data_IF_595386113837
#
_entry.id   IF_595386113837
#
_cell.length_a   1.000
_cell.length_b   1.000
_cell.length_c   1.000
_cell.angle_alpha   90.00
_cell.angle_beta   90.00
_cell.angle_gamma   90.00
#
_symmetry.space_group_name_H-M   'P 1'
#
loop_
_entity.id
_entity.type
_entity.pdbx_description
1 polymer ?
#
# COMPACT_ATOMS: atom_id res chain seq x y z
N UNK A 1 -56.63 10.85 -7.09
CA UNK A 1 -56.20 11.06 -5.80
C UNK A 1 -56.00 9.53 -4.96
N UNK A 2 -54.53 9.83 -5.50
CA UNK A 2 -53.40 8.24 -5.26
C UNK A 2 -53.20 7.44 -4.27
N UNK A 3 -53.55 6.25 -4.11
CA UNK A 3 -53.28 4.90 -3.14
C UNK A 3 -52.02 5.30 -2.24
N UNK A 4 -51.98 5.06 -0.82
CA UNK A 4 -51.42 5.00 -0.19
C UNK A 4 -50.92 3.41 0.59
N UNK A 5 -50.23 3.07 0.16
CA UNK A 5 -49.27 1.89 0.54
C UNK A 5 -47.91 1.77 1.05
N UNK A 6 -47.64 1.60 2.54
CA UNK A 6 -46.69 1.99 3.02
C UNK A 6 -45.82 0.27 2.65
N UNK A 7 -44.67 0.38 2.52
CA UNK A 7 -43.99 -0.77 3.04
C UNK A 7 -42.79 -0.73 3.95
N UNK A 8 -42.88 -1.92 4.38
CA UNK A 8 -42.17 -2.16 5.94
C UNK A 8 -40.41 -2.50 5.69
N UNK A 9 -39.84 -2.53 6.86
CA UNK A 9 -38.28 -2.61 7.38
C UNK A 9 -37.65 -4.13 6.79
N UNK A 10 -37.02 -3.77 6.08
CA UNK A 10 -36.30 -5.46 5.55
C UNK A 10 -35.00 -5.12 6.69
N UNK A 11 -34.77 -6.48 7.51
CA UNK A 11 -33.15 -6.44 7.91
C UNK A 11 -32.45 -6.90 7.40
N UNK A 12 -31.15 -6.40 7.89
CA UNK A 12 -30.13 -6.35 7.06
C UNK A 12 -28.82 -7.64 8.00
N UNK A 13 -29.81 -9.21 8.26
CA UNK A 13 -28.81 -9.62 8.98
C UNK A 13 -28.34 -10.92 8.05
N UNK A 14 -28.34 -10.83 6.61
CA UNK A 14 -27.62 -11.85 5.86
C UNK A 14 -26.27 -11.46 5.12
N UNK A 15 -25.69 -10.38 5.34
CA UNK A 15 -24.59 -10.11 4.78
C UNK A 15 -23.31 -10.30 4.85
N UNK A 16 -23.20 -10.53 6.37
CA UNK A 16 -21.78 -10.30 7.35
C UNK A 16 -20.86 -11.74 7.44
N UNK A 17 -21.60 -13.16 7.01
CA UNK A 17 -20.40 -14.18 7.39
C UNK A 17 -19.67 -14.73 5.91
N UNK A 18 -20.18 -14.75 4.87
CA UNK A 18 -19.59 -15.04 3.86
C UNK A 18 -18.80 -14.25 3.09
N UNK A 19 -18.50 -13.21 3.28
CA UNK A 19 -17.96 -11.79 2.75
C UNK A 19 -16.57 -11.91 3.78
N UNK A 20 -16.64 -11.87 5.00
CA UNK A 20 -15.65 -12.32 5.62
C UNK A 20 -14.65 -13.15 5.31
N UNK A 21 -15.38 -14.69 5.36
CA UNK A 21 -14.48 -16.06 4.86
C UNK A 21 -13.59 -15.56 3.83
N UNK A 22 -14.50 -14.90 2.57
CA UNK A 22 -13.51 -14.73 1.43
C UNK A 22 -12.64 -14.00 1.19
N UNK A 23 -12.78 -12.96 2.17
CA UNK A 23 -11.89 -11.58 1.82
C UNK A 23 -10.62 -12.26 2.82
N UNK A 24 -10.72 -13.28 3.64
CA UNK A 24 -9.64 -13.96 4.74
C UNK A 24 -9.14 -14.77 3.81
N UNK A 25 -9.33 -15.52 2.87
CA UNK A 25 -8.74 -16.16 1.98
C UNK A 25 -8.40 -15.62 0.91
N UNK A 26 -8.87 -14.27 0.24
CA UNK A 26 -8.14 -13.99 -0.77
C UNK A 26 -7.02 -12.95 -0.08
N UNK A 27 -6.53 -12.57 1.07
CA UNK A 27 -5.35 -12.23 1.84
C UNK A 27 -4.60 -12.99 2.20
N UNK A 28 -4.69 -14.41 2.16
CA UNK A 28 -4.01 -15.68 2.70
C UNK A 28 -3.19 -16.12 1.22
N UNK A 29 -3.64 -15.88 0.05
CA UNK A 29 -3.37 -16.23 -1.40
C UNK A 29 -2.17 -15.12 -2.02
N UNK A 30 -1.90 -13.70 -1.93
CA UNK A 30 -0.79 -13.12 -1.55
C UNK A 30 -0.17 -13.49 -1.00
N UNK A 31 0.16 -13.77 0.47
CA UNK A 31 1.49 -14.43 1.41
C UNK A 31 2.10 -15.76 0.26
N UNK A 32 1.50 -16.70 -0.05
CA UNK A 32 1.69 -17.66 -0.72
C UNK A 32 2.55 -17.57 -2.03
N UNK A 33 2.24 -16.91 -3.03
CA UNK A 33 3.06 -16.25 -3.86
C UNK A 33 4.48 -15.76 -3.64
N UNK A 34 4.65 -15.38 -2.28
CA UNK A 34 6.40 -14.87 -2.33
C UNK A 34 7.02 -16.00 -1.59
N UNK A 35 6.41 -16.94 -0.48
CA UNK A 35 7.14 -17.89 -0.25
C UNK A 35 8.10 -18.87 -1.14
N UNK A 36 7.47 -19.01 -2.07
CA UNK A 36 7.45 -19.64 -3.68
C UNK A 36 8.57 -19.56 -4.04
N UNK A 37 8.93 -18.15 -4.10
CA UNK A 37 9.97 -17.57 -4.74
C UNK A 37 11.18 -17.22 -4.21
N UNK A 38 11.42 -17.20 -2.62
CA UNK A 38 12.62 -17.06 -1.55
C UNK A 38 12.55 -18.93 -1.24
N UNK A 39 12.19 -19.57 -1.73
CA UNK A 39 12.96 -21.20 -1.60
C UNK A 39 13.53 -21.24 -3.07
N UNK A 40 13.43 -21.11 -3.91
CA UNK A 40 13.54 -21.08 -5.27
C UNK A 40 15.36 -20.58 -5.44
N UNK A 41 15.28 -18.99 -4.39
CA UNK A 41 16.79 -18.76 -4.44
C UNK A 41 17.78 -19.41 -3.10
N UNK A 42 17.15 -20.50 -2.13
CA UNK A 42 17.61 -20.72 -1.36
C UNK A 42 18.68 -22.24 -1.88
N UNK A 43 17.99 -22.90 -2.71
CA UNK A 43 18.49 -24.14 -3.43
C UNK A 43 19.48 -24.42 -4.66
N UNK A 44 19.67 -22.98 -5.13
CA UNK A 44 20.06 -22.64 -6.33
C UNK A 44 21.94 -22.11 -5.90
N UNK A 45 22.11 -21.95 -4.74
CA UNK A 45 23.23 -21.65 -4.14
C UNK A 45 24.24 -22.97 -3.57
N UNK A 46 23.71 -23.97 -3.57
CA UNK A 46 24.06 -25.15 -3.34
C UNK A 46 24.99 -26.03 -4.31
N UNK A 47 24.93 -25.76 -5.92
CA UNK A 47 25.11 -26.81 -6.65
C UNK A 47 26.65 -26.54 -7.26
N UNK A 48 27.42 -25.70 -7.13
CA UNK A 48 28.63 -24.87 -7.60
C UNK A 48 29.74 -25.71 -6.90
N UNK A 49 29.63 -26.34 -5.83
CA UNK A 49 30.94 -27.13 -5.32
C UNK A 49 31.00 -28.48 -5.54
N UNK A 50 30.37 -29.15 -6.19
CA UNK A 50 30.96 -30.88 -6.82
C UNK A 50 30.68 -30.73 -8.48
N UNK A 51 32.27 -30.98 -9.04
CA UNK A 51 32.30 -32.06 -10.17
C UNK A 51 33.31 -31.46 -10.95
N UNK A 52 34.95 -31.83 -10.84
CA UNK A 52 36.01 -31.72 -11.45
C UNK A 52 35.71 -33.02 -11.75
N UNK A 53 36.60 -33.21 -13.10
CA UNK A 53 36.75 -34.63 -14.23
C UNK A 53 35.70 -35.42 -14.43
N UNK A 54 35.23 -36.05 -15.39
CA UNK A 54 36.04 -36.42 -16.26
C UNK A 54 36.02 -35.86 -18.63
N UNK A 55 36.86 -36.48 -18.84
CA UNK A 55 37.42 -36.16 -20.05
C UNK A 55 36.02 -36.31 -21.23
N UNK A 56 36.64 -35.79 -22.43
CA UNK A 56 36.15 -35.84 -23.73
C UNK A 56 35.97 -37.30 -24.29
N UNK A 57 34.97 -37.07 -25.13
CA UNK A 57 34.66 -38.05 -26.63
C UNK A 57 33.88 -37.51 -27.11
N UNK A 58 34.28 -36.58 -28.34
CA UNK A 58 33.14 -36.20 -29.91
C UNK A 58 32.58 -37.70 -30.34
N UNK A 59 31.37 -37.63 -30.35
CA UNK A 59 31.18 -39.02 -31.25
C UNK A 59 29.65 -38.62 -31.90
N UNK A 60 29.86 -38.36 -33.71
CA UNK A 60 29.11 -38.19 -35.05
C UNK A 60 28.02 -39.62 -34.88
N UNK A 61 27.56 -40.15 -34.74
CA UNK A 61 26.09 -40.44 -36.15
C UNK A 61 24.87 -40.04 -35.91
N UNK A 62 23.80 -40.84 -36.95
CA UNK A 62 23.26 -39.78 -37.39
C UNK A 62 21.49 -40.02 -37.01
N UNK A 63 20.56 -39.25 -37.38
CA UNK A 63 19.06 -39.60 -37.30
C UNK A 63 18.92 -40.95 -38.03
N UNK A 64 17.92 -41.65 -37.54
CA UNK A 64 17.05 -42.36 -38.36
C UNK A 64 15.58 -42.07 -38.16
N UNK A 65 15.03 -41.68 -39.42
CA UNK A 65 13.04 -41.46 -39.41
C UNK A 65 12.34 -42.34 -38.84
N UNK A 66 11.40 -42.23 -37.83
CA UNK A 66 10.20 -43.18 -37.62
C UNK A 66 8.94 -42.78 -37.71
N UNK A 67 8.08 -43.13 -38.96
CA UNK A 67 7.06 -42.46 -38.98
C UNK A 67 5.95 -43.06 -38.25
N UNK A 68 5.20 -42.28 -37.74
CA UNK A 68 3.95 -43.12 -36.77
C UNK A 68 2.74 -42.60 -37.12
N UNK A 69 1.83 -43.68 -37.52
CA UNK A 69 0.96 -43.44 -38.40
C UNK A 69 -0.11 -42.97 -37.51
N UNK A 70 -1.23 -42.53 -38.51
CA UNK A 70 -2.37 -41.61 -37.09
C UNK A 70 -3.15 -42.28 -36.96
N UNK A 71 -4.22 -42.34 -36.10
CA UNK A 71 -5.41 -43.13 -35.45
C UNK A 71 -6.67 -41.77 -35.55
N UNK A 72 -7.45 -41.97 -36.71
CA UNK A 72 -8.48 -41.53 -36.72
C UNK A 72 -9.73 -41.17 -35.81
N UNK A 73 -10.87 -40.15 -35.85
CA UNK A 73 -11.42 -39.73 -34.96
C UNK A 73 -12.41 -40.60 -34.53
N UNK A 74 -13.15 -40.42 -33.31
CA UNK A 74 -14.31 -40.65 -33.11
C UNK A 74 -15.31 -39.24 -32.90
N UNK A 75 -16.04 -39.86 -33.98
CA UNK A 75 -17.30 -38.50 -33.92
C UNK A 75 -18.08 -38.50 -32.50
N UNK A 76 -18.11 -37.32 -32.05
CA UNK A 76 -19.58 -37.11 -30.82
C UNK A 76 -20.63 -36.14 -31.63
N UNK A 77 -21.43 -36.79 -31.31
CA UNK A 77 -22.54 -36.27 -31.95
C UNK A 77 -23.12 -34.81 -31.37
N UNK A 78 -23.82 -34.04 -32.05
CA UNK A 78 -24.53 -32.81 -31.56
C UNK A 78 -26.07 -33.16 -31.14
N UNK A 79 -26.37 -32.59 -29.83
CA UNK A 79 -27.70 -32.21 -29.29
C UNK A 79 -27.89 -31.14 -28.33
N UNK A 80 -28.24 -30.48 -28.77
CA UNK A 80 -29.16 -29.38 -28.33
C UNK A 80 -28.50 -28.24 -27.39
N UNK A 81 -28.72 -26.92 -27.70
CA UNK A 81 -28.96 -25.64 -27.21
C UNK A 81 -29.46 -25.68 -25.63
N UNK A 82 -28.57 -24.93 -24.87
CA UNK A 82 -29.27 -23.71 -24.14
C UNK A 82 -28.39 -22.65 -24.45
N UNK A 83 -29.24 -21.23 -25.01
CA UNK A 83 -27.95 -19.99 -25.14
C UNK A 83 -28.52 -19.46 -23.70
N UNK A 84 -27.38 -19.71 -22.88
CA UNK A 84 -27.25 -18.63 -21.93
C UNK A 84 -26.15 -17.36 -22.62
N UNK A 85 -26.59 -16.40 -23.23
CA UNK A 85 -25.98 -15.09 -23.15
C UNK A 85 -25.18 -14.76 -22.34
N UNK A 86 -23.64 -15.24 -22.59
CA UNK A 86 -22.64 -14.75 -22.07
C UNK A 86 -22.36 -13.06 -22.13
N UNK A 87 -23.35 -12.70 -21.02
CA UNK A 87 -23.86 -11.25 -20.56
C UNK A 87 -22.22 -10.92 -20.15
N UNK A 88 -21.43 -9.85 -21.22
CA UNK A 88 -20.15 -9.06 -21.16
C UNK A 88 -20.04 -8.88 -19.65
N UNK A 89 -19.97 -9.35 -19.01
CA UNK A 89 -19.17 -9.15 -17.50
C UNK A 89 -17.80 -8.72 -17.53
N UNK A 90 -18.48 -7.11 -17.10
CA UNK A 90 -17.50 -6.28 -17.64
C UNK A 90 -16.62 -6.16 -16.18
N UNK A 91 -15.61 -6.69 -16.51
CA UNK A 91 -14.07 -6.99 -16.29
C UNK A 91 -13.46 -5.79 -15.12
N UNK A 92 -13.83 -4.92 -15.00
CA UNK A 92 -13.44 -3.83 -13.63
C UNK A 92 -14.23 -4.57 -12.68
N UNK A 93 -12.78 -5.24 -12.22
CA UNK A 93 -12.70 -5.60 -10.86
C UNK A 93 -11.82 -4.83 -10.34
N UNK A 94 -12.43 -4.10 -9.40
CA UNK A 94 -12.16 -2.72 -8.42
C UNK A 94 -11.57 -3.64 -7.46
N UNK A 95 -10.59 -3.22 -6.78
CA UNK A 95 -10.15 -3.77 -5.61
C UNK A 95 -10.69 -2.89 -4.14
N UNK A 96 -11.10 -4.19 -3.72
CA UNK A 96 -11.71 -3.31 -2.47
C UNK A 96 -10.89 -3.35 -1.24
N UNK A 97 -11.63 -1.89 -0.72
CA UNK A 97 -11.09 -1.50 0.91
C UNK A 97 -11.98 -0.94 1.27
N UNK A 98 -11.73 -0.84 2.66
CA UNK A 98 -13.06 0.08 3.13
C UNK A 98 -12.45 1.91 3.76
N UNK A 99 -11.53 2.22 3.97
CA UNK A 99 -10.78 3.25 4.37
C UNK A 99 -9.54 3.42 3.82
N UNK A 100 -9.15 4.50 4.13
CA UNK A 100 -7.83 5.37 3.54
C UNK A 100 -6.97 5.52 5.46
N UNK A 101 -5.80 5.26 5.51
CA UNK A 101 -4.98 5.95 6.40
C UNK A 101 -3.67 6.81 5.92
N UNK A 102 -4.01 7.96 6.22
CA UNK A 102 -3.08 9.11 5.28
C UNK A 102 -1.82 8.83 7.07
N UNK A 103 -0.95 8.76 6.91
CA UNK A 103 0.66 8.72 7.54
C UNK A 103 1.04 10.05 6.62
N UNK A 104 1.52 10.71 7.97
CA UNK A 104 2.20 11.68 8.02
C UNK A 104 3.54 11.45 9.15
N UNK A 105 4.61 11.77 8.39
CA UNK A 105 5.89 11.67 9.15
C UNK A 105 7.02 13.06 9.68
N UNK A 106 7.01 12.81 10.68
CA UNK A 106 8.04 14.15 11.12
C UNK A 106 9.63 13.39 11.01
N UNK A 107 10.11 13.76 9.63
CA UNK A 107 11.28 14.02 9.55
C UNK A 107 12.55 14.01 10.79
N UNK A 108 12.85 15.18 11.56
CA UNK A 108 13.79 15.38 12.31
C UNK A 108 13.88 13.81 12.84
N UNK A 109 12.65 13.33 13.28
CA UNK A 109 12.96 11.88 14.13
C UNK A 109 13.74 10.85 13.42
N UNK A 110 12.89 11.02 12.34
CA UNK A 110 13.80 9.76 11.34
C UNK A 110 14.90 9.96 11.41
N UNK A 111 16.11 11.13 11.19
CA UNK A 111 17.26 11.31 10.99
C UNK A 111 18.01 11.22 12.74
N UNK A 112 17.17 11.74 13.61
CA UNK A 112 17.93 11.46 14.97
C UNK A 112 17.98 9.73 15.02
N UNK A 113 17.06 8.87 14.95
CA UNK A 113 17.33 7.38 14.72
C UNK A 113 18.80 7.39 13.87
N UNK A 114 18.53 7.44 12.80
CA UNK A 114 19.86 7.32 11.52
C UNK A 114 21.01 8.14 11.72
N UNK A 115 21.11 9.34 12.54
CA UNK A 115 22.13 10.08 12.99
C UNK A 115 23.82 10.08 12.39
N UNK A 116 23.96 8.20 12.21
CA UNK A 116 24.93 7.97 12.21
C UNK A 116 25.38 7.36 10.46
N UNK A 117 24.22 7.38 9.80
CA UNK A 117 24.06 7.22 8.61
C UNK A 117 23.99 8.43 7.75
N UNK A 118 24.81 8.56 6.21
CA UNK A 118 24.67 9.55 5.31
C UNK A 118 23.35 9.67 4.66
N UNK A 119 22.15 9.94 5.40
CA UNK A 119 21.15 10.40 4.46
C UNK A 119 21.15 11.55 4.19
N UNK A 120 20.85 12.40 2.82
CA UNK A 120 21.42 13.45 1.96
C UNK A 120 20.08 14.40 2.93
N UNK A 121 19.14 13.88 2.76
CA UNK A 121 17.78 14.81 3.62
C UNK A 121 18.50 14.79 5.36
N UNK A 122 18.59 14.40 5.24
CA UNK A 122 19.15 14.78 6.98
C UNK A 122 20.71 15.77 6.66
N UNK A 123 21.47 15.58 6.17
CA UNK A 123 22.51 16.83 6.37
C UNK A 123 22.27 17.92 5.84
N UNK A 124 20.97 17.45 4.59
CA UNK A 124 21.08 18.82 4.31
C UNK A 124 19.39 19.02 3.97
N UNK A 125 18.23 18.92 5.36
CA UNK A 125 17.29 19.11 5.27
C UNK A 125 16.31 20.89 4.35
N UNK A 126 15.36 20.64 3.96
CA UNK A 126 15.15 21.52 3.74
C UNK A 126 14.17 22.57 4.51
N UNK A 127 14.29 23.53 4.63
CA UNK A 127 13.40 24.24 6.07
C UNK A 127 12.83 24.23 6.03
N UNK A 128 11.45 23.73 5.29
CA UNK A 128 10.10 23.13 5.54
C UNK A 128 10.10 21.85 6.26
N UNK A 129 10.86 21.13 6.02
CA UNK A 129 10.99 19.26 6.85
C UNK A 129 11.47 19.70 8.37
N UNK A 130 12.08 20.91 8.98
CA UNK A 130 12.40 21.00 9.92
C UNK A 130 11.39 21.07 10.62
N UNK A 131 9.94 22.05 10.40
CA UNK A 131 9.25 22.17 11.61
C UNK A 131 7.97 21.42 11.18
N UNK A 132 7.98 21.16 9.62
CA UNK A 132 6.57 20.61 9.19
C UNK A 132 6.73 18.99 9.25
N UNK A 133 5.65 18.60 9.22
CA UNK A 133 5.22 16.99 8.79
C UNK A 133 4.89 17.16 7.62
N UNK A 134 5.40 15.83 6.69
CA UNK A 134 5.61 15.48 5.54
C UNK A 134 4.31 14.44 5.02
N UNK A 135 4.23 14.10 3.58
CA UNK A 135 3.60 12.33 3.84
C UNK A 135 4.24 11.55 3.78
N UNK A 136 3.87 10.71 4.77
CA UNK A 136 4.46 9.23 4.78
C UNK A 136 3.91 8.28 3.54
N UNK A 137 2.17 8.52 3.50
CA UNK A 137 2.06 7.54 2.17
C UNK A 137 0.67 7.86 2.42
N UNK A 138 -0.14 7.39 1.78
CA UNK A 138 -1.62 7.00 1.63
C UNK A 138 -2.05 5.92 1.86
N UNK A 139 -2.71 4.72 2.48
CA UNK A 139 -2.67 3.37 2.50
C UNK A 139 -3.91 3.04 2.37
N UNK A 140 -4.33 2.07 1.49
CA UNK A 140 -5.95 1.64 1.49
C UNK A 140 -6.00 1.06 2.65
N UNK A 141 -7.00 0.75 3.46
CA UNK A 141 -7.05 -0.28 4.75
C UNK A 141 -8.73 -1.03 4.84
N UNK A 142 -8.52 -2.11 5.39
CA UNK A 142 -9.60 -2.62 5.57
C UNK A 142 -9.84 -2.43 7.35
N UNK A 143 -11.45 -2.30 7.65
CA UNK A 143 -11.55 -2.04 9.43
C UNK A 143 -10.98 -3.52 10.14
N UNK A 144 -10.06 -4.54 9.45
CA UNK A 144 -9.72 -5.31 10.46
C UNK A 144 -8.50 -4.98 11.00
N UNK A 145 -7.54 -3.74 10.02
CA UNK A 145 -6.43 -3.39 10.80
C UNK A 145 -5.45 -3.84 9.85
N UNK A 146 -5.35 -4.75 8.50
CA UNK A 146 -4.62 -4.76 7.28
C UNK A 146 -4.87 -3.57 6.44
N UNK A 147 -4.24 -3.25 5.52
CA UNK A 147 -3.88 -2.62 4.32
C UNK A 147 -3.98 -3.69 3.18
N UNK A 148 -4.86 -2.98 2.20
CA UNK A 148 -4.72 -3.77 0.75
C UNK A 148 -3.05 -3.21 0.29
N UNK A 149 -2.58 -4.25 -0.18
CA UNK A 149 -1.02 -4.10 -0.82
C UNK A 149 -0.85 -4.95 -1.81
N UNK A 150 0.00 -4.60 -3.23
CA UNK A 150 0.35 -5.46 -3.92
C UNK A 150 -0.45 -5.68 -5.01
N UNK A 151 -2.11 -5.29 -5.19
CA UNK A 151 -2.77 -5.42 -6.15
C UNK A 151 -2.30 -6.15 -7.07
N UNK A 152 -3.70 -6.59 -8.14
CA UNK A 152 -2.94 -6.86 -9.19
C UNK A 152 -3.28 -6.17 -10.08
N UNK A 153 -2.05 -5.87 -10.42
CA UNK A 153 -1.87 -4.62 -11.86
C UNK A 153 -0.22 -4.73 -11.87
N UNK A 154 0.48 -4.97 -13.22
CA UNK A 154 1.94 -4.49 -13.22
C UNK A 154 2.23 -3.32 -14.06
N UNK A 155 1.10 -1.95 -13.97
CA UNK A 155 1.02 -0.57 -13.52
C UNK A 155 2.72 -0.06 -12.86
N UNK A 156 3.31 0.49 -12.84
CA UNK A 156 4.85 1.26 -12.65
C UNK A 156 4.60 2.53 -12.73
N UNK A 157 4.60 3.34 -11.49
CA UNK A 157 4.80 4.71 -11.61
C UNK A 157 5.77 5.40 -13.09
N UNK A 158 4.52 5.78 -13.94
CA UNK A 158 5.18 6.59 -15.06
C UNK A 158 5.64 8.31 -14.72
N UNK A 159 7.10 8.53 -14.58
CA UNK A 159 7.74 9.77 -14.19
C UNK A 159 6.56 11.14 -15.25
N UNK A 160 5.92 10.49 -16.32
CA UNK A 160 5.23 11.64 -16.73
C UNK A 160 4.00 11.86 -16.76
N UNK A 161 3.50 11.23 -15.47
CA UNK A 161 2.40 10.81 -15.15
C UNK A 161 1.79 11.94 -14.06
N UNK A 162 2.77 12.17 -13.53
CA UNK A 162 3.42 12.74 -12.07
C UNK A 162 3.74 14.68 -12.16
N UNK A 163 4.21 14.30 -13.45
CA UNK A 163 5.15 15.34 -13.63
C UNK A 163 4.89 16.99 -13.40
N UNK A 164 3.38 16.85 -13.77
CA UNK A 164 3.06 18.49 -13.41
C UNK A 164 2.73 18.35 -11.75
N UNK A 165 2.94 17.57 -10.71
CA UNK A 165 2.78 17.91 -9.43
C UNK A 165 4.18 17.37 -8.78
N UNK A 166 4.89 17.41 -9.34
CA UNK A 166 6.52 16.89 -8.81
C UNK A 166 7.11 17.89 -8.08
N UNK A 167 7.23 19.31 -8.15
CA UNK A 167 7.36 20.02 -7.22
C UNK A 167 6.88 20.11 -5.91
N UNK A 168 5.42 20.11 -6.03
CA UNK A 168 4.97 19.54 -4.63
C UNK A 168 5.58 18.13 -3.77
N UNK A 169 5.57 17.43 -4.79
CA UNK A 169 5.71 15.84 -3.85
C UNK A 169 7.13 16.17 -3.31
N UNK A 170 8.41 16.80 -4.05
CA UNK A 170 9.52 16.81 -3.56
C UNK A 170 9.13 17.71 -2.62
N UNK A 171 8.61 18.73 -2.22
CA UNK A 171 8.21 19.01 -1.11
C UNK A 171 7.18 18.53 0.07
N UNK A 172 6.76 18.18 -0.44
CA UNK A 172 5.38 17.52 0.68
C UNK A 172 5.72 16.07 0.82
N UNK A 173 5.84 14.88 -0.22
CA UNK A 173 6.39 13.48 -0.08
C UNK A 173 7.64 13.23 -0.22
N UNK A 174 8.71 13.97 0.47
CA UNK A 174 9.96 13.65 0.22
C UNK A 174 10.65 12.26 0.08
N UNK A 175 11.89 11.63 -0.28
CA UNK A 175 12.49 10.74 0.34
C UNK A 175 13.32 11.47 1.03
N UNK A 176 13.81 10.53 2.45
CA UNK A 176 14.46 11.51 3.10
C UNK A 176 16.19 11.15 3.04
N UNK A 177 15.77 9.82 2.56
CA UNK A 177 16.88 8.79 2.93
C UNK A 177 17.97 9.01 1.44
N UNK A 178 17.53 9.09 0.43
CA UNK A 178 18.29 9.32 -0.98
C UNK A 178 17.96 10.81 -1.49
N UNK A 179 18.36 11.73 -2.52
CA UNK A 179 18.15 12.47 -3.44
C UNK A 179 16.98 12.02 -4.74
N UNK A 180 16.72 10.55 -4.78
CA UNK A 180 16.00 10.34 -5.91
C UNK A 180 14.76 9.67 -5.14
N UNK A 181 13.65 11.27 -5.07
CA UNK A 181 12.15 11.24 -4.86
C UNK A 181 11.63 10.30 -5.34
N UNK A 182 11.80 10.13 -6.91
CA UNK A 182 10.71 9.15 -7.65
C UNK A 182 10.79 7.66 -6.96
N UNK A 183 12.44 7.32 -6.39
CA UNK A 183 12.24 5.60 -6.33
C UNK A 183 11.16 5.56 -4.93
N UNK A 184 10.93 6.59 -4.10
CA UNK A 184 9.99 6.59 -3.04
C UNK A 184 8.17 6.40 -3.74
N UNK A 185 7.99 6.86 -4.25
CA UNK A 185 6.84 7.23 -5.18
C UNK A 185 6.65 6.09 -5.95
N UNK A 186 7.53 5.96 -6.91
CA UNK A 186 7.58 4.31 -7.49
C UNK A 186 7.18 3.23 -6.74
N UNK A 187 7.72 3.18 -5.29
CA UNK A 187 7.32 1.77 -4.72
C UNK A 187 6.23 2.05 -3.56
N UNK A 188 5.47 3.52 -3.43
CA UNK A 188 4.62 3.57 -2.50
C UNK A 188 3.34 3.51 -3.62
N UNK A 189 3.34 3.73 -5.14
CA UNK A 189 2.50 3.83 -5.97
C UNK A 189 2.30 1.98 -6.06
N UNK A 190 3.40 1.35 -6.37
CA UNK A 190 3.47 -0.36 -6.51
C UNK A 190 3.12 -1.13 -5.48
N UNK A 191 3.16 -0.55 -4.40
CA UNK A 191 2.85 -1.10 -2.82
C UNK A 191 1.78 -0.78 -2.62
N UNK A 192 0.92 0.47 -2.64
CA UNK A 192 -0.60 1.12 -2.28
C UNK A 192 -1.20 1.74 -3.36
N UNK A 193 -0.47 2.39 -4.06
CA UNK A 193 -1.35 3.14 -5.12
C UNK A 193 -2.43 2.54 -5.93
N UNK A 194 -1.72 1.39 -6.19
CA UNK A 194 -2.32 0.28 -6.98
C UNK A 194 -3.53 -0.32 -7.14
N UNK A 195 -3.60 -0.58 -5.42
CA UNK A 195 -4.87 -0.76 -5.11
C UNK A 195 -6.03 0.14 -4.57
N UNK A 196 -5.73 1.50 -4.94
CA UNK A 196 -6.61 2.58 -4.55
C UNK A 196 -7.69 3.31 -5.76
N UNK A 197 -7.81 1.98 -6.75
CA UNK A 197 -8.65 2.37 -8.08
C UNK A 197 -8.84 3.99 -8.59
N UNK A 198 -7.68 4.50 -8.23
CA UNK A 198 -7.50 5.88 -8.96
C UNK A 198 -6.33 5.39 -9.91
N UNK A 199 -6.55 6.27 -10.83
CA UNK A 199 -5.31 6.78 -11.62
C UNK A 199 -4.14 7.31 -10.91
N UNK A 200 -2.51 6.77 -11.61
CA UNK A 200 -1.29 7.70 -10.97
C UNK A 200 -1.35 8.87 -11.00
N UNK A 201 -1.84 9.76 -10.85
CA UNK A 201 -1.58 11.03 -10.94
C UNK A 201 -3.06 11.37 -10.05
N UNK A 202 -4.25 10.70 -9.55
CA UNK A 202 -5.42 11.22 -9.30
C UNK A 202 -4.76 10.47 -7.77
N UNK A 203 -4.13 9.50 -7.32
CA UNK A 203 -3.82 8.99 -6.61
C UNK A 203 -2.43 10.10 -5.44
N UNK A 204 -1.53 10.22 -5.93
CA UNK A 204 -0.90 11.70 -5.94
C UNK A 204 -1.25 12.83 -5.43
N UNK A 205 -2.26 13.61 -5.76
CA UNK A 205 -2.77 14.41 -5.87
C UNK A 205 -4.00 14.22 -5.02
N UNK A 206 -4.45 13.31 -5.05
CA UNK A 206 -5.24 12.99 -3.28
C UNK A 206 -4.72 12.95 -2.22
N UNK A 207 -3.62 12.59 -1.79
CA UNK A 207 -2.66 12.59 -0.37
C UNK A 207 -2.39 14.30 -0.60
N UNK A 208 -1.99 14.64 -1.71
CA UNK A 208 -1.14 16.37 -1.60
C UNK A 208 -2.71 17.05 -0.72
N UNK A 209 -3.91 17.08 -1.56
CA UNK A 209 -5.21 17.43 -1.28
C UNK A 209 -5.34 17.06 0.16
N UNK A 210 -5.31 16.33 1.25
CA UNK A 210 -5.81 15.50 2.22
C UNK A 210 -5.00 15.86 3.18
N UNK A 211 -3.33 16.13 2.58
CA UNK A 211 -2.72 16.73 3.54
C UNK A 211 -2.84 17.43 4.68
N UNK A 212 -2.70 17.10 6.33
CA UNK A 212 -3.24 17.65 7.32
C UNK A 212 -2.16 18.31 7.72
N UNK A 213 -2.44 20.10 8.20
CA UNK A 213 -1.11 20.88 8.46
C UNK A 213 -0.73 21.11 9.14
N UNK A 214 0.51 21.00 9.89
CA UNK A 214 1.40 20.85 10.83
C UNK A 214 0.80 21.72 12.17
N UNK A 215 0.29 21.24 13.07
CA UNK A 215 -0.15 22.41 14.67
C UNK A 215 1.14 23.21 14.39
N UNK A 216 1.13 24.18 15.45
CA UNK A 216 1.82 25.48 15.78
C UNK A 216 2.79 24.60 17.03
N UNK A 217 2.06 23.72 17.48
CA UNK A 217 3.07 22.87 18.92
C UNK A 217 4.00 22.31 18.38
N UNK A 218 4.00 21.53 17.49
CA UNK A 218 5.30 20.80 16.38
C UNK A 218 5.93 21.61 16.09
N UNK A 219 5.45 22.63 14.99
CA UNK A 219 6.56 23.91 14.71
C UNK A 219 7.46 24.87 15.94
N UNK A 220 6.59 24.83 17.07
CA UNK A 220 7.04 26.29 17.68
C UNK A 220 8.23 25.10 19.27
N UNK A 221 7.48 23.88 19.05
CA UNK A 221 8.17 23.10 19.94
C UNK A 221 9.56 22.38 19.59
N UNK A 222 9.97 23.13 18.58
CA UNK A 222 11.32 22.43 17.90
C UNK A 222 12.47 21.80 18.81
N UNK A 223 13.00 20.57 18.91
CA UNK A 223 13.55 20.09 19.73
C UNK A 223 13.52 19.93 21.40
N UNK A 224 12.56 19.80 21.80
CA UNK A 224 11.58 19.87 23.05
C UNK A 224 11.01 18.86 23.50
N UNK A 225 9.85 19.06 24.41
CA UNK A 225 8.89 17.64 24.57
C UNK A 225 7.47 18.76 25.15
N UNK A 226 6.78 17.93 25.16
CA UNK A 226 4.83 18.20 25.34
C UNK A 226 4.30 17.45 26.03
N UNK A 227 3.10 17.21 26.62
CA UNK A 227 2.37 16.04 27.07
C UNK A 227 1.12 15.61 26.07
N UNK A 228 1.07 14.32 25.92
CA UNK A 228 0.58 14.12 24.41
C UNK A 228 -0.61 14.44 24.74
N UNK A 229 -1.71 15.18 25.73
CA UNK A 229 -2.49 15.28 25.18
C UNK A 229 -2.92 16.77 24.66
N UNK A 230 -1.47 17.55 24.45
CA UNK A 230 -1.24 18.80 24.04
C UNK A 230 -1.66 18.59 22.35
N UNK A 231 -0.87 17.54 22.52
CA UNK A 231 -1.08 17.51 20.58
C UNK A 231 -1.86 16.46 19.71
N UNK A 232 -2.96 15.64 20.74
CA UNK A 232 -4.28 15.04 20.70
C UNK A 232 -5.43 16.75 20.47
N UNK A 233 -5.30 17.57 21.22
CA UNK A 233 -6.03 18.34 20.93
C UNK A 233 -6.02 19.17 19.80
N UNK A 234 -4.15 19.19 19.73
CA UNK A 234 -4.47 20.48 18.70
C UNK A 234 -4.78 19.35 16.79
N UNK A 235 -4.79 18.46 17.11
CA UNK A 235 -5.42 17.47 16.19
C UNK A 235 -7.18 17.36 16.16
N UNK A 236 -7.42 17.89 17.48
CA UNK A 236 -9.12 17.96 17.47
C UNK A 236 -9.37 16.55 17.82
N UNK A 237 -8.39 15.58 18.48
CA UNK A 237 -8.77 14.02 18.87
C UNK A 237 -9.12 13.21 17.78
N UNK A 238 -8.62 13.54 16.62
CA UNK A 238 -8.63 12.47 15.46
C UNK A 238 -7.78 11.72 15.14
N UNK A 239 -6.35 12.57 15.29
CA UNK A 239 -5.09 11.93 15.38
C UNK A 239 -4.45 10.30 15.61
N UNK A 240 -4.14 9.18 15.34
CA UNK A 240 -3.32 8.36 16.07
C UNK A 240 -1.57 8.68 16.40
N UNK A 241 -1.09 8.72 17.36
CA UNK A 241 0.28 9.43 17.42
C UNK A 241 0.98 7.76 17.67
N UNK A 242 2.27 8.27 16.66
CA UNK A 242 3.14 6.79 16.83
C UNK A 242 4.50 7.15 16.83
N UNK A 243 4.98 6.95 18.00
CA UNK A 243 6.23 7.21 18.17
C UNK A 243 6.99 6.19 18.07
N UNK A 244 8.43 6.51 18.22
CA UNK A 244 9.58 5.87 18.18
C UNK A 244 10.23 4.95 20.09
N UNK A 245 10.22 3.78 20.55
CA UNK A 245 10.38 3.88 22.42
C UNK A 245 9.77 4.69 22.86
N UNK A 246 7.99 4.69 22.29
CA UNK A 246 6.73 5.14 22.47
C UNK A 246 6.85 6.84 23.17
N UNK A 247 7.88 7.57 22.89
CA UNK A 247 8.20 8.53 23.33
C UNK A 247 8.87 9.56 21.97
N UNK A 248 9.06 9.58 21.44
CA UNK A 248 9.67 10.16 20.04
C UNK A 248 8.51 10.33 19.03
N UNK A 249 8.04 11.14 18.61
CA UNK A 249 7.43 11.51 17.39
C UNK A 249 7.75 11.69 16.16
N UNK A 250 7.32 10.13 15.30
CA UNK A 250 8.05 9.90 14.63
C UNK A 250 6.77 9.85 13.25
N UNK A 251 5.39 9.35 13.40
CA UNK A 251 4.40 9.73 12.79
C UNK A 251 3.11 9.76 12.84
N UNK A 252 2.11 10.83 12.66
CA UNK A 252 0.90 11.01 12.94
C UNK A 252 -0.39 10.47 12.22
N UNK A 253 -0.98 9.77 12.13
CA UNK A 253 -2.04 8.66 11.13
C UNK A 253 -3.33 9.88 11.11
N UNK A 254 -4.11 9.41 10.17
CA UNK A 254 -5.49 9.60 9.85
C UNK A 254 -6.58 8.78 9.20
N UNK A 255 -7.54 8.27 9.82
CA UNK A 255 -8.57 7.62 8.87
C UNK A 255 -9.10 8.60 7.82
N UNK A 256 -9.50 7.91 7.19
CA UNK A 256 -10.37 8.89 5.98
C UNK A 256 -11.33 8.34 4.97
N UNK A 257 -12.30 8.59 5.07
CA UNK A 257 -13.24 7.46 4.43
C UNK A 257 -12.89 7.17 2.86
N UNK A 258 -13.80 7.03 2.31
CA UNK A 258 -14.03 7.02 0.50
C UNK A 258 -14.97 7.09 -0.44
N UNK A 259 -14.45 7.44 -1.59
CA UNK A 259 -15.89 7.60 -2.35
C UNK A 259 -15.93 5.84 -3.29
N UNK A 260 -16.54 5.82 -3.97
CA UNK A 260 -17.17 4.60 -4.70
C UNK A 260 -15.78 4.26 -5.52
N UNK A 261 -15.64 6.01 -6.22
CA UNK A 261 -14.18 5.52 -7.07
C UNK A 261 -13.36 5.60 -6.33
N UNK A 262 -12.81 5.42 -4.94
CA UNK A 262 -11.70 5.06 -4.58
C UNK A 262 -11.05 6.65 -3.92
N UNK A 263 -11.53 7.35 -4.42
CA UNK A 263 -10.91 8.70 -3.60
C UNK A 263 -11.30 9.25 -2.22
N UNK A 264 -10.24 9.85 -1.47
CA UNK A 264 -10.30 9.73 0.26
C UNK A 264 -11.42 11.24 0.00
N UNK A 265 -11.87 10.77 1.13
CA UNK A 265 -12.85 11.86 1.80
C UNK A 265 -12.25 12.48 2.93
N UNK A 266 -13.70 12.95 4.25
CA UNK A 266 -13.59 13.18 5.68
C UNK A 266 -12.36 12.57 6.56
N UNK A 267 -12.00 13.18 7.36
CA UNK A 267 -11.54 12.39 8.08
C UNK A 267 -12.65 11.42 9.23
N UNK A 268 -12.29 10.21 9.41
CA UNK A 268 -13.28 9.35 10.26
C UNK A 268 -12.64 8.99 11.25
N UNK A 269 -13.25 8.40 12.76
CA UNK A 269 -13.26 7.85 13.71
C UNK A 269 -12.55 6.55 12.74
N UNK A 270 -10.84 5.93 13.71
CA UNK A 270 -10.17 5.16 13.20
C UNK A 270 -10.95 3.80 13.52
N UNK A 271 -11.45 2.52 12.94
CA UNK A 271 -11.69 1.28 13.74
C UNK A 271 -10.36 0.76 14.58
N UNK A 272 -11.01 0.27 15.17
CA UNK A 272 -10.11 0.07 16.57
C UNK A 272 -8.65 -1.00 16.38
N UNK A 273 -8.81 -1.71 15.36
CA UNK A 273 -7.41 -2.47 14.75
C UNK A 273 -6.73 -1.44 14.54
N UNK A 274 -7.37 -0.63 13.72
CA UNK A 274 -6.01 0.35 13.56
C UNK A 274 -5.68 1.23 14.66
N UNK A 275 -6.28 1.63 15.93
CA UNK A 275 -6.21 2.65 16.67
C UNK A 275 -4.67 1.86 17.43
N UNK A 276 -4.59 0.50 16.88
CA UNK A 276 -3.57 -0.64 17.43
C UNK A 276 -2.11 0.37 17.33
N UNK A 277 -2.20 1.02 16.42
CA UNK A 277 -1.46 2.09 16.05
C UNK A 277 -0.80 2.92 17.00
N UNK A 278 -1.67 3.32 17.55
CA UNK A 278 -1.29 4.64 18.61
C UNK A 278 -0.64 3.96 19.84
N UNK A 279 0.82 4.66 20.26
CA UNK A 279 1.42 4.11 20.94
C UNK A 279 2.12 4.90 21.41
N UNK A 280 2.32 6.54 21.43
CA UNK A 280 2.59 7.51 22.17
C UNK A 280 2.31 7.37 23.68
N UNK A 281 2.81 7.58 24.58
CA UNK A 281 2.50 7.95 25.95
C UNK A 281 3.25 8.80 26.62
N UNK A 282 2.90 9.35 27.61
CA UNK A 282 3.04 10.43 28.09
C UNK A 282 3.49 12.00 27.53
N UNK A 283 4.86 12.31 28.00
CA UNK A 283 5.59 13.11 27.51
C UNK A 283 5.89 12.77 25.94
N UNK A 284 5.79 13.52 24.87
CA UNK A 284 6.01 13.31 23.88
C UNK A 284 7.75 14.24 23.16
N UNK A 285 8.19 13.67 22.66
CA UNK A 285 9.82 14.02 22.35
C UNK A 285 10.03 14.61 21.00
N UNK A 286 10.41 15.52 20.36
CA UNK A 286 10.19 16.26 19.14
C UNK A 286 11.93 15.96 19.28
N UNK A 287 12.30 15.32 17.84
CA UNK A 287 13.83 15.42 17.65
C UNK A 287 13.75 16.28 16.76
N UNK A 288 15.44 16.17 16.79
CA UNK A 288 16.37 17.56 15.67
C UNK A 288 17.13 16.99 14.71
N UNK A 289 17.19 17.48 13.16
CA UNK A 289 17.86 16.77 12.91
C UNK A 289 19.56 16.96 13.33
N UNK A 290 20.22 16.24 12.76
CA UNK A 290 21.66 16.46 13.73
C UNK A 290 22.14 17.32 12.92
#
# INVERSE_FOLDING_TARGET
>A
MNEDASPQHISREGYTRGSRQANTLRARACVDAEMRSRITWMLLGAIVATVVVVATSTFHHPRRKEEVQLPTQPQVTEDLEQNDTIDNVDFDLKVEFDLYVLGMIYAPEFCFQNRFNDYPGCSHPEEFWRTHMTIGGLFPYFEDGYYAEYCEGNETLEPSAIHTIKPQLERYWPNIGTRDHMSLWQTHWQQHGICSNLTQLKYFEAALNVMIVTPNLIRTRYGTSFERQELDRAFNNKALLVCSHRQWLKEVQFCMGRTPEGAPTDIIDCPDAIKENDNCVGMIQLATFP
#
